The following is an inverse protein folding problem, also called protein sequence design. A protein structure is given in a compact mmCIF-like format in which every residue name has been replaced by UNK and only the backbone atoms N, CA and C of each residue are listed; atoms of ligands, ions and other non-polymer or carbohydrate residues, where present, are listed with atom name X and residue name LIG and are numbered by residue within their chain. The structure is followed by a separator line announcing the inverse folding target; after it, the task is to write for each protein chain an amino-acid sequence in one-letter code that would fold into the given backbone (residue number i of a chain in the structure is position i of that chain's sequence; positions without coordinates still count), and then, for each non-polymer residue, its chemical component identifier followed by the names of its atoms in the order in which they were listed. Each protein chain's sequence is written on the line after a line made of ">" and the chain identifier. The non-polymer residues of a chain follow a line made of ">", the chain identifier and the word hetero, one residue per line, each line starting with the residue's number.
data_IF_516569356155
#
_entry.id   IF_516569356155
#
_cell.length_a   1.000
_cell.length_b   1.000
_cell.length_c   1.000
_cell.angle_alpha   90.00
_cell.angle_beta   90.00
_cell.angle_gamma   90.00
#
_symmetry.space_group_name_H-M   'P 1'
#
loop_
_entity.id
_entity.type
_entity.pdbx_description
1 polymer ?
#
# COMPACT_ATOMS: atom_id res chain seq x y z
N UNK A 1 -18.40 -5.78 -9.29
CA UNK A 1 -17.58 -5.95 -10.49
C UNK A 1 -15.91 -6.67 -9.68
N UNK A 2 -15.84 -8.38 -9.45
CA UNK A 2 -14.95 -8.74 -8.40
C UNK A 2 -14.63 -9.75 -9.26
N UNK A 3 -13.65 -9.43 -10.35
CA UNK A 3 -12.96 -10.12 -11.06
C UNK A 3 -11.48 -10.94 -10.53
N UNK A 4 -10.79 -10.56 -9.87
CA UNK A 4 -9.49 -11.33 -8.88
C UNK A 4 -9.83 -11.97 -7.66
N UNK A 5 -10.92 -11.09 -7.51
CA UNK A 5 -11.23 -12.41 -5.75
C UNK A 5 -11.19 -13.89 -5.90
N UNK A 6 -10.45 -14.73 -5.52
CA UNK A 6 -10.48 -15.94 -5.45
C UNK A 6 -9.88 -17.18 -6.74
N UNK A 7 -9.62 -16.68 -7.53
CA UNK A 7 -8.96 -16.93 -8.58
C UNK A 7 -7.61 -17.29 -7.81
N UNK A 8 -7.33 -17.47 -7.30
CA UNK A 8 -5.99 -17.99 -6.47
C UNK A 8 -6.09 -18.98 -5.64
N UNK A 9 -7.08 -18.39 -4.52
CA UNK A 9 -7.61 -19.80 -3.35
C UNK A 9 -8.26 -20.43 -3.74
N UNK A 10 -8.95 -20.35 -5.00
CA UNK A 10 -9.70 -21.48 -5.44
C UNK A 10 -8.93 -22.54 -6.39
N UNK A 11 -8.00 -21.81 -7.09
CA UNK A 11 -7.01 -22.64 -8.17
C UNK A 11 -5.89 -23.50 -7.10
N UNK A 12 -5.26 -23.21 -6.11
CA UNK A 12 -4.51 -23.57 -5.55
C UNK A 12 -2.60 -22.88 -5.90
N UNK A 13 -2.74 -22.01 -6.91
CA UNK A 13 -1.74 -21.23 -7.64
C UNK A 13 -1.28 -20.36 -7.05
N UNK A 14 -0.93 -20.24 -5.68
CA UNK A 14 -0.74 -18.98 -4.78
C UNK A 14 1.02 -18.85 -5.22
N UNK A 15 1.41 -19.66 -4.81
CA UNK A 15 3.10 -19.74 -5.54
C UNK A 15 3.10 -19.44 -6.59
N UNK A 16 2.34 -19.42 -7.74
CA UNK A 16 2.89 -19.04 -9.09
C UNK A 16 2.60 -17.93 -9.58
N UNK A 17 1.96 -17.27 -8.43
CA UNK A 17 1.60 -15.50 -8.80
C UNK A 17 2.17 -14.54 -7.82
N UNK A 18 2.66 -13.27 -8.54
CA UNK A 18 2.78 -12.20 -8.00
C UNK A 18 1.49 -11.37 -7.81
N UNK A 19 1.01 -11.23 -6.36
CA UNK A 19 0.04 -10.49 -6.37
C UNK A 19 0.15 -9.45 -5.71
N UNK A 20 -0.21 -8.13 -6.81
CA UNK A 20 -0.21 -6.91 -6.01
C UNK A 20 -0.88 -6.04 -5.73
N UNK A 21 -1.05 -5.02 -5.04
CA UNK A 21 -2.49 -4.23 -4.08
C UNK A 21 -2.10 -2.91 -4.16
N UNK A 22 -2.96 -2.18 -3.87
CA UNK A 22 -2.65 -0.63 -3.80
C UNK A 22 -3.65 -0.14 -2.50
N UNK A 23 -2.96 0.53 -1.58
CA UNK A 23 -3.73 1.40 -1.15
C UNK A 23 -3.50 3.16 -0.62
N UNK A 24 -4.38 3.73 -0.64
CA UNK A 24 -4.43 5.67 -0.19
C UNK A 24 -5.91 5.73 -0.23
N UNK A 25 -6.62 5.20 -1.12
CA UNK A 25 -8.09 5.85 -1.42
C UNK A 25 -9.24 5.19 -0.73
N UNK A 26 -10.45 5.39 -0.49
CA UNK A 26 -11.41 4.27 0.45
C UNK A 26 -11.28 2.54 -0.38
N UNK A 27 -11.06 2.00 0.82
CA UNK A 27 -11.42 0.50 0.30
C UNK A 27 -12.83 0.22 -0.21
N UNK A 28 -13.68 1.01 0.15
CA UNK A 28 -15.52 0.84 -0.14
C UNK A 28 -15.63 1.97 -1.08
N UNK A 29 -16.62 1.54 -2.09
CA UNK A 29 -17.32 2.27 -2.79
C UNK A 29 -18.66 3.27 -2.01
N UNK A 30 -19.03 2.93 -0.75
CA UNK A 30 -19.69 3.37 0.13
C UNK A 30 -19.13 4.69 1.17
N UNK A 31 -18.38 5.49 0.73
CA UNK A 31 -17.93 6.46 2.27
C UNK A 31 -18.50 7.06 2.80
N UNK A 32 -19.68 7.09 2.24
CA UNK A 32 -20.57 8.06 3.18
C UNK A 32 -21.72 6.79 4.21
N UNK A 33 -21.53 5.73 3.94
CA UNK A 33 -21.49 4.67 5.13
C UNK A 33 -20.62 4.36 6.34
N UNK A 34 -19.27 5.14 6.07
CA UNK A 34 -17.83 4.88 7.18
C UNK A 34 -18.63 6.20 7.84
N UNK A 35 -17.96 6.09 9.14
CA UNK A 35 -18.64 7.27 10.25
C UNK A 35 -17.34 8.01 9.65
N UNK A 36 -16.35 8.51 10.32
CA UNK A 36 -15.16 9.67 10.37
C UNK A 36 -14.35 9.78 9.13
N UNK A 37 -14.79 9.50 8.28
CA UNK A 37 -13.78 9.05 6.66
C UNK A 37 -12.82 9.38 6.82
N UNK A 38 -12.13 10.63 7.47
CA UNK A 38 -10.00 10.53 7.90
C UNK A 38 -9.89 9.20 7.88
N UNK A 39 -10.55 8.17 8.72
CA UNK A 39 -9.64 6.81 9.33
C UNK A 39 -9.82 6.36 8.26
N UNK A 40 -10.75 6.24 6.99
CA UNK A 40 -10.84 4.83 6.33
C UNK A 40 -9.94 5.36 5.08
N UNK A 41 -9.28 6.29 4.72
CA UNK A 41 -8.34 6.52 3.84
C UNK A 41 -6.99 7.24 3.86
N UNK A 42 -6.44 7.34 3.35
CA UNK A 42 -5.03 8.12 3.17
C UNK A 42 -4.03 7.54 3.58
N UNK A 43 -2.44 7.73 3.86
CA UNK A 43 -1.54 7.34 4.44
C UNK A 43 -1.32 7.35 5.79
N UNK A 44 -1.91 7.60 6.49
CA UNK A 44 -1.88 7.36 8.74
C UNK A 44 -2.44 5.85 8.73
N UNK A 45 -1.45 5.63 9.84
CA UNK A 45 -1.58 4.16 10.21
C UNK A 45 -2.45 3.51 10.04
N UNK A 46 -4.15 3.98 10.69
CA UNK A 46 -5.29 3.68 11.05
C UNK A 46 -5.63 3.06 9.51
N UNK A 47 -5.38 4.07 8.55
CA UNK A 47 -6.69 3.63 7.02
C UNK A 47 -5.80 2.69 6.59
N UNK A 48 -4.26 2.73 6.49
CA UNK A 48 -3.15 1.23 6.17
C UNK A 48 -3.62 0.18 6.43
N UNK A 49 -4.12 0.16 7.92
CA UNK A 49 -4.29 -1.28 8.33
C UNK A 49 -6.05 -1.73 8.22
N UNK A 50 -6.53 -0.73 7.83
CA UNK A 50 -8.03 -0.89 7.48
C UNK A 50 -8.28 -1.21 5.87
N UNK A 51 -7.79 -0.79 5.20
CA UNK A 51 -7.18 -0.98 3.90
C UNK A 51 -6.37 -2.79 3.50
N UNK A 52 -5.87 -2.68 4.73
CA UNK A 52 -4.93 -4.00 4.52
C UNK A 52 -5.48 -4.85 4.91
N UNK A 53 -6.52 -5.12 5.77
CA UNK A 53 -7.30 -5.86 6.35
C UNK A 53 -8.14 -6.40 5.67
N UNK A 54 -8.96 -5.26 4.87
CA UNK A 54 -9.91 -5.50 3.74
C UNK A 54 -9.47 -5.82 2.83
N UNK A 55 -8.11 -5.33 2.22
CA UNK A 55 -7.63 -6.28 1.18
C UNK A 55 -7.44 -7.87 0.76
N UNK A 56 -7.37 -8.10 1.92
CA UNK A 56 -6.79 -9.55 2.90
C UNK A 56 -8.12 -10.18 2.58
N UNK A 57 -9.10 -9.79 2.90
CA UNK A 57 -10.21 -10.61 3.08
C UNK A 57 -11.14 -10.52 1.74
N UNK A 58 -10.61 -9.21 1.11
CA UNK A 58 -11.50 -9.31 -0.25
C UNK A 58 -10.90 -10.24 -1.05
N UNK A 59 -9.71 -10.47 -1.58
CA UNK A 59 -8.67 -11.44 -2.08
C UNK A 59 -8.87 -12.83 -1.62
N UNK A 60 -9.20 -12.90 -0.64
CA UNK A 60 -8.88 -14.22 0.49
C UNK A 60 -7.74 -15.29 0.48
N UNK A 61 -6.94 -14.16 0.40
CA UNK A 61 -5.52 -14.82 0.55
C UNK A 61 -5.10 -14.25 2.01
N UNK A 62 -4.05 -14.77 2.65
CA UNK A 62 -3.05 -14.51 3.76
C UNK A 62 -2.01 -13.51 4.06
N UNK A 63 -1.23 -13.18 2.44
CA UNK A 63 -0.31 -12.50 2.43
C UNK A 63 -0.44 -12.17 1.20
N UNK A 64 0.14 -10.58 1.11
CA UNK A 64 0.19 -9.49 -0.08
C UNK A 64 1.83 -9.66 -0.91
N UNK A 65 1.80 -9.90 -2.21
CA UNK A 65 3.65 -10.00 -2.61
C UNK A 65 3.72 -8.74 -2.82
N UNK A 66 2.79 -7.33 -2.83
CA UNK A 66 3.72 -6.36 -3.38
C UNK A 66 2.73 -5.45 -3.20
N UNK A 67 2.80 -4.62 -1.84
CA UNK A 67 1.93 -3.58 -1.87
C UNK A 67 1.88 -2.55 -2.03
N UNK A 68 1.53 -1.63 -2.86
CA UNK A 68 1.75 -0.17 -3.16
C UNK A 68 1.32 0.80 -2.46
N UNK A 69 1.91 1.96 -1.58
CA UNK A 69 1.14 2.87 -1.78
C UNK A 69 0.69 3.66 -2.90
N UNK A 70 -0.54 4.06 -3.19
CA UNK A 70 -0.79 4.80 -4.58
C UNK A 70 -0.92 5.67 -5.04
N UNK A 71 -0.70 6.91 -3.94
CA UNK A 71 -0.01 8.27 -3.92
C UNK A 71 0.39 8.45 -2.73
N UNK A 72 1.21 9.39 -3.05
CA UNK A 72 1.13 10.33 -1.52
C UNK A 72 0.75 11.49 -1.45
N UNK A 73 -0.34 11.38 -0.22
CA UNK A 73 -0.98 12.32 -0.05
C UNK A 73 -0.93 13.25 0.96
N UNK A 74 0.05 13.33 1.85
CA UNK A 74 0.88 14.14 2.87
C UNK A 74 0.13 14.30 3.95
N UNK A 75 -0.76 13.59 3.94
CA UNK A 75 -2.27 13.51 5.23
C UNK A 75 -1.06 12.49 6.60
N UNK A 76 0.02 12.32 6.40
CA UNK A 76 0.92 11.31 7.44
C UNK A 76 2.64 11.53 6.87
N UNK A 77 3.43 12.20 7.85
CA UNK A 77 4.38 12.25 7.79
C UNK A 77 5.24 10.94 6.90
N UNK A 78 6.24 11.49 6.25
CA UNK A 78 6.49 10.07 5.72
C UNK A 78 7.46 8.86 6.74
N UNK A 79 8.23 9.35 7.70
CA UNK A 79 8.33 8.55 9.13
C UNK A 79 7.47 7.58 9.30
N UNK A 80 6.46 8.49 9.30
CA UNK A 80 5.31 7.38 10.54
C UNK A 80 4.64 6.68 9.12
N UNK A 81 4.56 7.20 7.89
CA UNK A 81 3.24 5.79 7.05
C UNK A 81 5.07 4.67 6.66
N UNK A 82 6.13 5.23 6.52
CA UNK A 82 7.46 4.19 6.89
C UNK A 82 7.13 3.27 7.70
N UNK A 83 7.15 3.89 8.83
CA UNK A 83 7.32 2.40 9.90
C UNK A 83 5.70 1.76 9.99
N UNK A 84 4.37 2.40 9.48
CA UNK A 84 3.04 1.46 9.50
C UNK A 84 3.64 0.78 8.28
N UNK A 85 4.03 1.06 7.26
CA UNK A 85 3.62 0.25 6.19
C UNK A 85 5.18 -1.02 6.89
N UNK A 86 6.55 -0.66 7.50
CA UNK A 86 6.87 -1.78 8.23
C UNK A 86 6.15 -2.74 8.57
N UNK A 87 5.58 -2.49 9.96
CA UNK A 87 4.63 -3.22 10.84
C UNK A 87 3.38 -3.73 10.17
N UNK A 88 3.43 -3.75 8.72
CA UNK A 88 3.14 -4.80 7.67
C UNK A 88 3.88 -5.88 7.34
N UNK A 89 4.80 -5.68 7.35
CA UNK A 89 5.94 -6.94 6.54
C UNK A 89 6.79 -7.15 7.31
N UNK A 90 6.40 -6.59 9.01
CA UNK A 90 7.22 -7.98 10.24
C UNK A 90 5.74 -8.85 10.09
N UNK A 91 4.59 -8.12 10.16
CA UNK A 91 3.41 -8.92 10.65
C UNK A 91 3.13 -10.29 9.53
N UNK A 92 4.16 -10.00 8.51
CA UNK A 92 4.17 -11.53 7.19
C UNK A 92 2.60 -10.94 6.23
N UNK A 93 1.96 -10.25 6.49
CA UNK A 93 1.31 -9.51 5.44
C UNK A 93 1.41 -9.42 4.50
N UNK A 94 2.44 -8.49 4.05
CA UNK A 94 2.88 -8.21 2.76
C UNK A 94 4.70 -8.43 2.44
N UNK A 95 4.92 -9.13 1.44
CA UNK A 95 7.01 -9.56 1.24
C UNK A 95 6.84 -8.36 0.90
N UNK A 96 6.97 -7.41 -0.15
CA UNK A 96 7.57 -6.56 -0.64
C UNK A 96 6.49 -5.21 -0.56
N UNK A 97 7.09 -3.60 -0.22
CA UNK A 97 6.71 -2.52 -0.49
C UNK A 97 7.17 -1.72 -1.47
N UNK A 98 5.93 -0.91 -2.06
CA UNK A 98 6.39 -0.38 -3.24
C UNK A 98 5.13 1.20 -3.10
N UNK A 99 5.37 2.13 -4.20
CA UNK A 99 5.44 3.70 -3.88
C UNK A 99 5.12 3.63 -5.55
N UNK A 100 3.75 4.32 -5.54
CA UNK A 100 3.19 4.69 -6.51
C UNK A 100 3.09 6.33 -7.03
N UNK A 101 2.31 6.90 -7.80
CA UNK A 101 2.62 8.65 -8.17
C UNK A 101 2.88 9.11 -6.88
N UNK A 102 3.78 9.31 -6.45
CA UNK A 102 4.46 10.42 -5.79
C UNK A 102 5.97 11.04 -6.36
N UNK A 103 6.04 12.06 -5.81
CA UNK A 103 7.02 13.33 -6.15
C UNK A 103 8.68 12.34 -6.25
N UNK A 104 9.53 12.64 -7.05
CA UNK A 104 10.78 11.66 -7.00
C UNK A 104 11.55 11.70 -6.21
N UNK A 105 11.48 13.20 -4.91
CA UNK A 105 12.51 13.37 -3.66
C UNK A 105 11.92 12.26 -2.78
N UNK A 106 10.35 12.00 -2.43
CA UNK A 106 9.97 11.09 -1.73
C UNK A 106 11.12 9.69 -1.40
N UNK A 107 11.01 9.18 -2.68
CA UNK A 107 11.44 7.54 -2.55
C UNK A 107 13.20 7.63 -2.25
N UNK A 108 14.17 8.23 -3.06
CA UNK A 108 15.72 8.51 -1.70
C UNK A 108 15.25 8.86 -0.04
N UNK A 109 14.52 9.78 0.34
CA UNK A 109 14.22 10.32 1.16
C UNK A 109 13.47 8.70 2.42
N UNK A 110 12.44 8.15 1.82
CA UNK A 110 12.08 7.42 2.72
C UNK A 110 13.42 5.68 3.21
N UNK A 111 13.99 5.33 1.68
CA UNK A 111 14.67 4.45 1.84
C UNK A 111 15.86 5.06 2.62
N UNK A 112 16.27 6.63 2.44
CA UNK A 112 17.22 6.62 3.56
C UNK A 112 16.63 6.86 4.98
N UNK A 113 15.52 7.16 5.22
CA UNK A 113 14.33 6.61 6.22
C UNK A 113 14.77 5.02 7.01
N UNK A 114 14.71 3.99 6.04
CA UNK A 114 14.69 2.76 6.14
C UNK A 114 16.34 2.31 6.22
N UNK A 115 17.14 2.93 5.61
CA UNK A 115 18.59 2.19 6.26
C UNK A 115 19.38 2.81 7.05
N UNK A 116 18.15 4.19 7.62
CA UNK A 116 18.75 4.96 8.52
C UNK A 116 18.13 3.69 10.17
N UNK A 117 17.13 3.32 10.28
CA UNK A 117 16.10 2.77 11.16
C UNK A 117 16.14 1.19 10.77
N UNK A 118 16.36 0.53 10.42
CA UNK A 118 16.79 -1.05 9.87
C UNK A 118 15.30 -1.48 9.46
N UNK A 119 14.73 -0.52 8.79
CA UNK A 119 13.22 -0.60 8.30
C UNK A 119 13.16 -1.56 6.72
N UNK A 120 12.17 -2.21 6.23
CA UNK A 120 12.39 -2.60 5.02
C UNK A 120 11.97 -1.63 3.76
N UNK A 121 13.13 -1.76 3.18
CA UNK A 121 13.33 -1.04 1.68
C UNK A 121 11.94 -0.69 0.80
N UNK A 122 11.32 0.32 0.18
CA UNK A 122 10.52 0.03 -0.50
C UNK A 122 11.29 -0.15 -2.40
N UNK A 123 10.47 -1.19 -2.64
CA UNK A 123 10.72 -1.11 -3.76
C UNK A 123 10.04 -0.25 -5.21
N UNK A 124 10.82 0.29 -6.08
CA UNK A 124 10.45 0.98 -6.86
C UNK A 124 9.29 0.20 -7.63
N UNK A 125 8.11 0.89 -8.14
CA UNK A 125 7.37 0.56 -9.44
C UNK A 125 7.22 2.23 -9.23
N UNK A 126 8.14 2.60 -9.92
CA UNK A 126 7.41 4.02 -10.30
C UNK A 126 6.72 3.94 -11.59
N UNK A 127 5.25 4.21 -11.61
CA UNK A 127 4.42 4.47 -12.75
C UNK A 127 5.31 5.94 -12.80
N UNK A 128 5.72 6.38 -13.56
CA UNK A 128 6.20 7.73 -13.92
C UNK A 128 5.09 8.20 -15.06
N UNK A 129 4.09 8.92 -14.50
CA UNK A 129 3.25 9.59 -14.79
C UNK A 129 4.31 10.85 -14.60
N UNK A 130 5.46 11.05 -15.65
CA UNK A 130 6.05 12.46 -15.22
C UNK A 130 5.11 13.81 -16.09
N UNK A 131 4.53 14.24 -15.02
CA UNK A 131 3.71 15.18 -15.26
C UNK A 131 4.70 16.81 -14.85
N UNK A 132 5.85 16.49 -16.02
CA UNK A 132 6.61 18.32 -15.98
C UNK A 132 5.97 19.04 -16.09
N UNK A 133 5.28 19.61 -14.87
CA UNK A 133 4.85 21.03 -14.92
C UNK A 133 6.67 21.55 -14.57
N UNK A 134 7.25 21.65 -15.79
CA UNK A 134 8.39 22.72 -16.14
C UNK A 134 6.79 24.16 -16.44
N UNK A 135 7.40 25.54 -15.85
CA UNK A 135 6.78 26.72 -14.76
C UNK A 135 5.69 26.76 -14.23
#
# INVERSE_FOLDING_TARGET
>A
KRWASGLDAQNGVRDQIILGTKFTSFYTCQPDKLGIRANYQGNPAKGLRLNGEASLKKLKVDYIDLLYVHRCDFTASIEDTMQSLNNLVVAGNVLCLGLSDAPAWIVPKANKYARDTVHTRLHVAISLVASYKCC
#
